data_IF_822366218472
#
_entry.id   IF_822366218472
#
_cell.length_a   1.000
_cell.length_b   1.000
_cell.length_c   1.000
_cell.angle_alpha   90.00
_cell.angle_beta   90.00
_cell.angle_gamma   90.00
#
_symmetry.space_group_name_H-M   'P 1'
#
loop_
_entity.id
_entity.type
_entity.pdbx_description
1 polymer ?
#
# COMPACT_ATOMS: atom_id res chain seq x y z
N UNK A 1 -35.10 5.23 6.23
CA UNK A 1 -35.48 4.22 5.74
C UNK A 1 -36.49 4.04 4.72
N UNK A 2 -37.66 5.32 4.38
CA UNK A 2 -38.60 5.42 3.05
C UNK A 2 -37.64 5.33 1.65
N UNK A 3 -36.24 5.90 1.75
CA UNK A 3 -35.20 5.91 0.55
C UNK A 3 -35.07 4.27 0.17
N UNK A 4 -34.07 4.16 1.56
CA UNK A 4 -33.82 2.95 1.41
C UNK A 4 -34.55 1.59 0.65
N UNK A 5 -35.72 1.37 1.31
CA UNK A 5 -37.23 0.62 0.39
C UNK A 5 -37.52 1.22 -0.69
N UNK A 6 -37.11 2.18 -1.18
CA UNK A 6 -37.31 2.45 -2.90
C UNK A 6 -36.11 1.94 -3.43
N UNK A 7 -34.84 1.76 -3.34
CA UNK A 7 -33.81 1.15 -3.97
C UNK A 7 -34.31 -0.07 -4.38
N UNK A 8 -34.89 -0.72 -2.85
CA UNK A 8 -35.39 -2.41 -2.93
C UNK A 8 -36.19 -2.51 -3.92
N UNK A 9 -36.24 -1.55 -4.89
CA UNK A 9 -36.83 -2.64 -6.29
C UNK A 9 -36.19 -2.72 -7.14
N UNK A 10 -35.04 -2.49 -7.09
CA UNK A 10 -33.94 -2.31 -8.07
C UNK A 10 -33.07 -3.07 -7.78
N UNK A 11 -32.37 -3.32 -6.39
CA UNK A 11 -31.68 -4.71 -6.19
C UNK A 11 -32.61 -5.10 -4.95
N UNK A 12 -32.34 -6.48 -4.75
CA UNK A 12 -32.83 -7.21 -3.77
C UNK A 12 -32.22 -7.29 -2.40
N UNK A 13 -31.28 -6.81 -2.71
CA UNK A 13 -30.35 -6.42 -1.29
C UNK A 13 -29.52 -5.00 -1.52
N UNK A 14 -29.72 -4.21 -1.34
CA UNK A 14 -28.73 -2.91 -1.27
C UNK A 14 -28.28 -2.62 0.16
N UNK A 15 -26.83 -2.48 -0.22
CA UNK A 15 -26.00 -1.73 0.95
C UNK A 15 -26.43 -0.22 1.34
N UNK A 16 -26.35 0.11 2.54
CA UNK A 16 -26.87 1.25 2.75
C UNK A 16 -25.26 1.80 3.29
N UNK A 17 -24.29 2.86 2.84
CA UNK A 17 -23.49 3.70 3.60
C UNK A 17 -23.49 4.81 4.33
N UNK A 18 -23.04 5.19 5.10
CA UNK A 18 -22.91 6.22 5.96
C UNK A 18 -21.47 6.74 6.02
N UNK A 19 -21.36 8.06 5.75
CA UNK A 19 -20.25 8.52 6.17
C UNK A 19 -20.26 10.29 7.29
N UNK A 20 -20.00 9.79 8.22
CA UNK A 20 -20.20 11.19 9.15
C UNK A 20 -18.88 12.21 8.37
N UNK A 21 -19.46 13.46 8.32
CA UNK A 21 -18.69 14.71 7.66
C UNK A 21 -18.17 15.25 8.92
N UNK A 22 -18.00 14.70 10.50
CA UNK A 22 -17.87 15.56 11.17
C UNK A 22 -16.19 14.84 11.57
N UNK A 23 -15.07 15.18 10.99
CA UNK A 23 -14.33 14.02 11.00
C UNK A 23 -13.51 15.18 12.16
N UNK A 24 -13.11 14.66 13.72
CA UNK A 24 -12.11 15.31 14.35
C UNK A 24 -10.79 14.86 14.20
N UNK A 25 -9.90 15.79 14.36
CA UNK A 25 -8.31 15.38 14.26
C UNK A 25 -7.51 14.02 15.28
N UNK A 26 -8.85 13.76 16.13
CA UNK A 26 -8.24 12.58 16.62
C UNK A 26 -8.95 11.31 16.16
N UNK A 27 -9.81 11.23 15.32
CA UNK A 27 -10.86 10.21 14.70
C UNK A 27 -9.48 9.76 14.07
N UNK A 28 -8.88 8.58 14.06
CA UNK A 28 -8.13 7.45 13.23
C UNK A 28 -8.54 6.43 12.81
N UNK A 29 -10.04 6.58 12.58
CA UNK A 29 -10.24 5.23 11.99
C UNK A 29 -11.42 6.25 10.41
N UNK A 30 -11.58 5.48 9.77
CA UNK A 30 -12.47 6.51 8.62
C UNK A 30 -13.66 6.19 8.87
N UNK A 31 -14.17 7.30 9.19
CA UNK A 31 -15.48 7.96 9.37
C UNK A 31 -17.00 7.29 8.27
N UNK A 32 -16.66 5.69 8.14
CA UNK A 32 -17.73 5.37 7.47
C UNK A 32 -18.34 4.71 8.07
N UNK A 33 -19.83 3.42 7.73
CA UNK A 33 -20.25 2.59 8.45
C UNK A 33 -20.77 2.04 7.26
N UNK A 34 -21.36 1.27 7.56
CA UNK A 34 -22.07 0.05 6.11
C UNK A 34 -23.00 -0.71 6.74
N UNK A 35 -24.38 -0.48 6.23
CA UNK A 35 -25.27 -1.67 7.19
C UNK A 35 -26.02 -2.45 5.66
N UNK A 36 -26.56 -3.31 6.04
CA UNK A 36 -27.64 -4.67 5.50
C UNK A 36 -28.80 -4.02 6.09
N UNK A 37 -30.33 -3.82 4.98
CA UNK A 37 -31.20 -4.01 5.46
C UNK A 37 -31.48 -5.52 5.74
N UNK A 38 -31.99 -6.13 7.11
CA UNK A 38 -32.70 -7.35 7.26
C UNK A 38 -34.09 -7.07 7.41
N UNK A 39 -35.45 -8.07 7.08
CA UNK A 39 -36.16 -7.96 7.26
C UNK A 39 -36.82 -9.15 8.76
N UNK A 40 -36.34 -7.77 9.92
CA UNK A 40 -36.81 -8.88 11.02
C UNK A 40 -38.58 -8.62 11.62
N UNK A 41 -39.24 -9.63 12.49
CA UNK A 41 -40.41 -9.37 12.87
C UNK A 41 -39.97 -8.92 14.57
N UNK A 42 -40.56 -7.62 14.25
CA UNK A 42 -40.32 -7.05 15.84
C UNK A 42 -41.88 -6.70 16.55
N UNK A 43 -42.39 -7.47 17.29
CA UNK A 43 -43.90 -7.30 17.91
C UNK A 43 -45.06 -7.98 17.28
N UNK A 44 -45.10 -8.69 16.34
CA UNK A 44 -45.54 -9.35 15.39
C UNK A 44 -45.55 -8.94 14.14
N UNK A 45 -44.80 -7.27 13.62
CA UNK A 45 -44.64 -6.59 12.69
C UNK A 45 -43.96 -6.97 11.67
N UNK A 46 -43.20 -7.16 10.62
CA UNK A 46 -42.13 -7.32 10.08
C UNK A 46 -41.90 -5.69 9.46
N UNK A 47 -40.73 -5.60 10.27
CA UNK A 47 -39.95 -4.38 10.48
C UNK A 47 -38.85 -4.26 9.38
N UNK A 48 -38.33 -3.03 8.90
CA UNK A 48 -36.75 -3.45 7.83
C UNK A 48 -36.32 -2.69 9.19
N UNK A 49 -34.69 -3.46 9.18
CA UNK A 49 -33.91 -3.11 10.13
C UNK A 49 -32.10 -2.50 9.81
N UNK A 50 -31.64 -2.00 10.02
CA UNK A 50 -30.36 -2.60 9.57
C UNK A 50 -29.42 -2.70 10.57
N UNK A 51 -28.74 -4.16 9.86
CA UNK A 51 -27.48 -4.03 11.00
C UNK A 51 -26.02 -3.72 10.43
N UNK A 52 -25.30 -3.53 11.12
CA UNK A 52 -23.60 -2.83 10.82
C UNK A 52 -23.06 -4.00 10.37
N UNK A 53 -22.21 -3.97 9.16
CA UNK A 53 -21.48 -5.25 9.03
C UNK A 53 -19.91 -4.62 8.91
N UNK A 54 -19.05 -5.49 9.12
CA UNK A 54 -17.42 -5.38 8.62
C UNK A 54 -17.14 -4.87 7.50
N UNK A 55 -16.30 -4.49 7.13
CA UNK A 55 -15.80 -3.62 5.69
C UNK A 55 -13.90 -3.77 5.55
N UNK A 56 -13.41 -4.04 4.46
CA UNK A 56 -12.20 -3.95 4.85
C UNK A 56 -11.59 -3.14 2.92
N UNK A 57 -10.93 -2.09 2.95
CA UNK A 57 -11.17 -1.63 1.80
C UNK A 57 -9.80 -2.03 0.82
N UNK A 58 -10.09 -2.84 -0.37
CA UNK A 58 -9.80 -2.96 -1.53
C UNK A 58 -9.26 -2.76 -2.28
N UNK A 59 -8.35 -2.19 -2.94
CA UNK A 59 -7.59 -1.58 -3.46
C UNK A 59 -6.87 -2.16 -4.79
N UNK A 60 -7.62 -1.79 -5.73
CA UNK A 60 -6.08 -2.66 -7.12
C UNK A 60 -5.01 -1.50 -7.05
N UNK A 61 -4.08 -2.78 -7.44
CA UNK A 61 -2.77 -1.42 -7.84
C UNK A 61 -2.57 -0.21 -8.53
N UNK A 62 -3.63 -0.10 -9.84
CA UNK A 62 -3.40 1.67 -10.24
C UNK A 62 -4.75 2.37 -9.35
N UNK A 63 -5.39 1.49 -8.85
CA UNK A 63 -5.72 2.44 -7.55
C UNK A 63 -4.99 2.91 -6.52
N UNK A 64 -4.85 2.17 -6.13
CA UNK A 64 -3.62 2.51 -4.94
C UNK A 64 -2.66 3.07 -5.22
N UNK A 65 -1.82 3.22 -6.45
CA UNK A 65 -1.26 4.19 -7.58
C UNK A 65 -1.80 5.86 -7.22
N UNK A 66 -2.69 5.91 -7.36
CA UNK A 66 -3.90 7.12 -8.03
C UNK A 66 -3.59 7.65 -6.81
N UNK A 67 -4.53 6.83 -5.46
CA UNK A 67 -4.47 7.37 -4.66
C UNK A 67 -3.45 8.24 -3.45
N UNK A 68 -2.40 6.86 -3.67
CA UNK A 68 -1.07 7.72 -3.18
C UNK A 68 -0.77 9.16 -4.03
N UNK A 69 -1.10 9.10 -5.02
CA UNK A 69 -0.40 10.38 -5.99
C UNK A 69 -1.37 11.55 -5.10
N UNK A 70 -2.88 11.21 -5.36
CA UNK A 70 -3.67 12.04 -5.20
C UNK A 70 -3.54 12.72 -3.28
N UNK A 71 -2.92 11.69 -2.96
CA UNK A 71 -2.74 12.08 -1.26
C UNK A 71 -1.62 12.70 -1.15
N UNK A 72 -0.19 12.72 -1.93
CA UNK A 72 0.96 13.24 -2.01
C UNK A 72 1.04 14.37 -2.40
N UNK A 73 0.22 14.37 -3.67
CA UNK A 73 1.12 15.92 -4.77
C UNK A 73 -0.44 17.29 -4.33
N UNK A 74 -0.97 16.99 -2.77
CA UNK A 74 -1.59 18.30 -2.29
C UNK A 74 -0.07 19.53 -2.25
N UNK A 75 0.53 19.24 -2.48
CA UNK A 75 1.78 20.36 -2.13
C UNK A 75 3.14 20.03 -2.83
N UNK A 76 3.47 20.95 -4.00
CA UNK A 76 4.61 20.90 -4.40
C UNK A 76 4.62 19.86 -5.50
N UNK A 77 4.25 19.57 -6.57
CA UNK A 77 4.80 18.96 -7.82
C UNK A 77 6.03 19.45 -8.35
N UNK A 78 6.91 20.23 -7.77
CA UNK A 78 8.49 20.52 -7.83
C UNK A 78 9.41 19.46 -7.86
N UNK A 79 9.29 18.66 -6.92
CA UNK A 79 10.34 17.76 -6.74
C UNK A 79 10.29 16.44 -7.87
N UNK A 80 10.92 16.58 -8.52
CA UNK A 80 11.53 14.56 -9.07
C UNK A 80 11.90 13.84 -8.14
N UNK A 81 11.47 13.39 -7.03
CA UNK A 81 12.03 12.78 -6.33
C UNK A 81 11.81 11.12 -6.81
N UNK A 82 13.24 10.79 -6.05
CA UNK A 82 13.83 9.42 -7.28
C UNK A 82 12.50 7.96 -6.61
N UNK A 83 12.23 7.50 -7.78
CA UNK A 83 11.18 6.14 -7.24
C UNK A 83 11.88 5.57 -6.12
N UNK A 84 13.04 5.19 -6.11
CA UNK A 84 13.61 4.66 -5.01
C UNK A 84 13.48 5.59 -3.44
N UNK A 85 13.61 6.58 -3.68
CA UNK A 85 13.70 7.67 -1.97
C UNK A 85 11.74 7.30 -1.68
N UNK A 86 11.06 7.57 -2.66
CA UNK A 86 9.45 7.38 -2.56
C UNK A 86 9.24 5.80 -1.78
N UNK A 87 9.60 4.49 -2.55
CA UNK A 87 9.26 3.19 -2.32
C UNK A 87 10.15 3.23 -0.68
N UNK A 88 11.19 3.52 -0.36
CA UNK A 88 11.90 3.65 0.88
C UNK A 88 11.02 4.51 1.88
N UNK A 89 10.43 5.20 1.62
CA UNK A 89 9.59 6.20 2.68
C UNK A 89 8.14 5.72 3.01
N UNK A 90 7.76 4.93 1.62
CA UNK A 90 6.73 3.86 2.19
C UNK A 90 6.78 2.95 2.95
N UNK A 91 7.93 1.93 2.73
CA UNK A 91 8.33 0.83 3.64
C UNK A 91 8.99 1.37 4.96
N UNK A 92 9.46 2.08 5.10
CA UNK A 92 9.79 3.27 6.16
C UNK A 92 8.52 3.51 7.62
N UNK A 93 7.06 3.86 6.14
CA UNK A 93 6.05 4.31 7.03
C UNK A 93 5.45 3.28 7.45
N UNK A 94 5.48 1.45 6.25
CA UNK A 94 4.33 0.34 7.16
C UNK A 94 5.46 -0.09 7.98
N UNK A 95 6.54 -0.07 8.39
CA UNK A 95 7.33 -0.73 9.44
C UNK A 95 7.27 0.30 10.45
N UNK A 96 6.97 1.44 10.72
CA UNK A 96 6.60 2.44 11.74
C UNK A 96 5.76 1.95 12.16
N UNK A 97 4.51 1.75 11.06
CA UNK A 97 3.19 1.42 11.54
C UNK A 97 2.98 -0.14 12.78
N UNK A 98 3.69 -0.52 11.80
CA UNK A 98 4.02 -2.44 12.70
C UNK A 98 4.48 -2.16 13.67
N UNK A 99 5.73 -1.46 13.90
CA UNK A 99 6.29 -0.71 15.46
C UNK A 99 5.76 -0.38 16.47
N UNK A 100 4.34 0.99 15.92
CA UNK A 100 3.33 1.43 16.93
C UNK A 100 2.59 -0.03 17.50
N UNK A 101 1.57 -0.77 16.44
CA UNK A 101 0.83 -1.53 17.20
C UNK A 101 1.87 -2.80 17.83
N UNK A 102 2.77 -3.57 17.80
CA UNK A 102 3.48 -4.31 18.36
C UNK A 102 4.21 -3.43 19.78
N UNK A 103 4.44 -2.62 20.00
CA UNK A 103 4.52 -1.54 21.40
C UNK A 103 2.90 -1.31 22.01
N UNK A 104 1.54 -1.39 21.11
CA UNK A 104 0.86 -1.55 21.79
C UNK A 104 0.25 -2.48 22.54
N UNK A 105 0.58 -3.84 21.84
CA UNK A 105 0.35 -5.13 22.46
C UNK A 105 1.20 -4.87 23.68
N UNK A 106 2.88 -4.87 23.33
CA UNK A 106 3.54 -4.94 24.81
C UNK A 106 3.36 -4.09 25.62
N UNK A 107 2.45 -2.70 25.76
CA UNK A 107 2.35 -1.68 26.78
C UNK A 107 1.10 -3.12 27.22
N UNK A 108 0.44 -3.50 26.94
CA UNK A 108 -0.56 -4.06 27.38
C UNK A 108 -0.53 -5.04 28.51
N UNK A 109 0.60 -5.72 27.85
CA UNK A 109 0.84 -7.24 28.49
C UNK A 109 1.87 -6.78 29.91
N UNK A 110 2.38 -5.63 29.48
CA UNK A 110 3.10 -5.11 30.90
C UNK A 110 1.94 -4.73 31.79
N UNK A 111 1.11 -3.83 31.87
CA UNK A 111 -0.19 -3.27 32.15
C UNK A 111 -0.77 -4.76 32.93
N UNK A 112 -1.06 -5.47 32.26
CA UNK A 112 -1.71 -6.52 32.74
C UNK A 112 -0.88 -7.49 34.11
N UNK A 113 0.41 -7.76 33.62
CA UNK A 113 1.35 -8.08 34.58
C UNK A 113 1.30 -7.36 35.56
N UNK A 114 1.27 -6.36 35.69
CA UNK A 114 1.68 -5.04 36.89
C UNK A 114 -0.10 -5.10 37.87
N UNK A 115 -1.05 -6.09 37.40
CA UNK A 115 -2.65 -6.13 37.72
C UNK A 115 -3.39 -4.68 37.43
N UNK A 116 -2.70 -3.66 36.93
CA UNK A 116 -3.18 -2.53 36.24
C UNK A 116 -4.73 -2.58 35.59
N UNK A 117 -4.76 -3.52 35.04
CA UNK A 117 -6.12 -3.61 34.01
C UNK A 117 -6.47 -5.22 34.11
N UNK A 118 -7.75 -5.36 34.43
CA UNK A 118 -8.13 -6.84 34.39
C UNK A 118 -7.68 -7.81 32.75
N UNK A 119 -7.40 -9.25 34.03
CA UNK A 119 -6.94 -10.01 32.25
C UNK A 119 -8.16 -10.74 31.30
N UNK A 120 -7.92 -10.44 30.45
CA UNK A 120 -8.64 -10.93 29.39
C UNK A 120 -7.59 -12.58 28.65
N UNK A 121 -8.46 -13.30 29.01
CA UNK A 121 -7.68 -14.89 28.46
C UNK A 121 -7.74 -14.86 27.09
N UNK A 122 -9.04 -14.34 26.39
CA UNK A 122 -9.20 -14.44 24.78
C UNK A 122 -7.89 -13.71 24.14
N UNK A 123 -7.55 -12.60 24.67
CA UNK A 123 -6.81 -11.65 24.05
C UNK A 123 -5.45 -11.62 24.06
N UNK A 124 -5.42 -12.42 25.46
CA UNK A 124 -3.68 -13.09 26.11
C UNK A 124 -3.48 -14.71 24.99
N UNK A 125 -4.66 -15.31 24.63
CA UNK A 125 -4.41 -16.07 23.82
C UNK A 125 -4.00 -16.16 22.33
N UNK A 126 -4.94 -14.82 21.29
CA UNK A 126 -4.46 -14.72 20.44
C UNK A 126 -2.93 -13.59 20.12
N UNK A 127 -2.75 -12.85 21.33
CA UNK A 127 -1.46 -12.72 21.07
C UNK A 127 -0.59 -13.78 21.33
N UNK A 128 -0.49 -14.68 22.51
CA UNK A 128 0.34 -15.91 22.09
C UNK A 128 0.36 -16.92 20.73
N UNK A 129 -1.30 -16.58 19.86
CA UNK A 129 -1.27 -17.49 18.71
C UNK A 129 -0.28 -16.74 18.04
N UNK A 130 -0.63 -15.38 18.00
CA UNK A 130 0.92 -14.12 16.72
C UNK A 130 1.94 -15.19 17.16
N UNK A 131 2.73 -14.89 18.46
CA UNK A 131 4.00 -15.01 18.98
C UNK A 131 4.07 -16.33 18.28
N UNK A 132 3.58 -17.86 18.70
CA UNK A 132 3.82 -18.58 18.11
C UNK A 132 3.76 -18.91 16.50
N UNK A 133 3.23 -18.14 15.60
CA UNK A 133 3.44 -18.34 14.38
C UNK A 133 4.82 -17.97 14.11
N UNK A 134 5.60 -17.10 14.68
CA UNK A 134 6.47 -16.74 14.25
C UNK A 134 7.45 -17.61 14.55
N UNK A 135 8.69 -18.42 13.41
CA UNK A 135 8.97 -16.84 11.89
C UNK A 135 7.72 -17.62 10.93
N UNK A 136 7.21 -16.99 10.64
CA UNK A 136 6.07 -17.54 9.43
C UNK A 136 6.31 -18.48 8.70
N UNK A 137 7.50 -18.58 7.65
CA UNK A 137 7.83 -19.32 7.07
C UNK A 137 9.67 -19.96 6.72
N UNK A 138 9.59 -20.76 7.15
CA UNK A 138 11.09 -21.61 7.24
C UNK A 138 11.09 -23.29 6.78
N UNK A 139 10.64 -23.11 5.09
CA UNK A 139 10.58 -24.08 4.71
C UNK A 139 12.00 -24.00 3.63
N UNK A 140 12.22 -25.40 3.38
CA UNK A 140 13.31 -25.22 2.29
C UNK A 140 12.66 -24.87 0.67
N UNK A 141 11.75 -25.10 0.61
CA UNK A 141 10.87 -24.69 -0.54
C UNK A 141 11.03 -23.65 -0.87
N UNK A 142 10.87 -22.61 0.31
CA UNK A 142 10.74 -21.17 -0.08
C UNK A 142 11.69 -20.55 0.16
N UNK A 143 12.78 -21.01 0.82
CA UNK A 143 14.36 -20.74 0.41
C UNK A 143 15.04 -21.37 -0.74
N UNK A 144 14.45 -22.41 -1.53
CA UNK A 144 15.09 -22.45 -2.92
C UNK A 144 14.38 -21.34 -3.52
N UNK A 145 12.87 -21.01 -3.69
CA UNK A 145 12.14 -19.90 -4.35
C UNK A 145 13.03 -18.84 -4.23
N UNK A 146 13.13 -18.40 -2.86
CA UNK A 146 13.34 -17.36 -2.86
C UNK A 146 14.82 -17.11 -3.71
N UNK A 147 16.08 -18.04 -3.32
CA UNK A 147 17.29 -17.95 -3.94
C UNK A 147 16.87 -17.90 -5.32
N UNK A 148 15.87 -18.62 -6.31
CA UNK A 148 15.49 -18.75 -7.82
C UNK A 148 15.46 -16.95 -7.89
N UNK A 149 14.50 -16.63 -7.30
CA UNK A 149 13.88 -15.19 -7.60
C UNK A 149 14.62 -14.09 -7.60
N UNK A 150 15.61 -13.94 -6.56
CA UNK A 150 16.59 -13.32 -6.32
C UNK A 150 17.90 -13.45 -7.47
N UNK A 151 18.10 -14.56 -7.73
CA UNK A 151 19.27 -14.82 -8.33
C UNK A 151 18.83 -14.24 -10.09
N UNK A 152 17.72 -14.40 -10.15
CA UNK A 152 16.81 -13.85 -12.14
C UNK A 152 16.56 -12.27 -11.95
N UNK A 153 16.64 -11.72 -10.64
CA UNK A 153 16.41 -10.30 -10.55
C UNK A 153 17.73 -9.87 -10.43
N UNK A 154 18.50 -10.33 -9.95
CA UNK A 154 20.10 -10.19 -10.31
C UNK A 154 20.72 -10.13 -12.04
N UNK A 155 20.41 -11.44 -12.66
CA UNK A 155 20.66 -11.55 -13.62
C UNK A 155 20.50 -10.44 -14.64
N UNK A 156 18.58 -9.75 -14.52
CA UNK A 156 18.38 -9.04 -15.04
C UNK A 156 18.92 -8.08 -15.27
N UNK A 157 18.74 -7.28 -13.64
CA UNK A 157 19.79 -6.42 -13.61
C UNK A 157 21.09 -6.09 -13.92
N UNK A 158 21.78 -6.88 -14.16
CA UNK A 158 23.16 -7.19 -14.69
C UNK A 158 23.29 -7.04 -16.11
N UNK A 159 22.13 -7.50 -16.71
CA UNK A 159 21.62 -7.45 -18.36
C UNK A 159 21.59 -6.21 -18.64
N UNK A 160 20.71 -5.56 -17.83
CA UNK A 160 19.87 -4.30 -17.94
C UNK A 160 21.23 -3.00 -17.25
N UNK A 161 22.18 -2.91 -16.48
CA UNK A 161 23.42 -2.44 -16.50
C UNK A 161 24.41 -2.35 -17.83
N UNK A 162 24.40 -3.68 -17.85
CA UNK A 162 25.47 -3.83 -19.32
C UNK A 162 24.68 -3.19 -20.58
N UNK A 163 23.40 -3.00 -20.79
CA UNK A 163 22.77 -2.32 -22.09
C UNK A 163 22.50 -1.00 -21.67
N UNK A 164 22.51 -0.57 -20.43
CA UNK A 164 22.73 0.84 -20.38
C UNK A 164 24.61 1.05 -20.81
N UNK A 165 25.10 0.90 -20.07
CA UNK A 165 26.55 0.66 -20.59
C UNK A 165 26.91 1.13 -21.91
N UNK A 166 26.39 -0.11 -22.78
CA UNK A 166 26.63 0.45 -24.16
C UNK A 166 26.01 1.29 -24.78
N UNK A 167 24.47 1.82 -24.39
CA UNK A 167 24.38 2.66 -24.90
C UNK A 167 25.00 3.74 -24.83
N UNK A 168 25.08 3.78 -23.67
CA UNK A 168 26.16 5.15 -23.42
C UNK A 168 27.52 5.72 -24.22
N UNK A 169 27.97 3.74 -24.39
CA UNK A 169 29.50 4.02 -25.14
C UNK A 169 28.73 4.79 -26.86
N UNK A 170 27.75 4.02 -26.87
CA UNK A 170 27.85 4.18 -28.50
C UNK A 170 27.02 5.79 -28.81
N UNK A 171 26.53 6.24 -27.19
CA UNK A 171 26.27 7.47 -27.70
C UNK A 171 27.50 8.50 -27.74
N UNK A 172 28.68 8.29 -26.84
CA UNK A 172 30.17 8.58 -27.02
C UNK A 172 30.35 8.69 -28.36
N UNK A 173 30.56 7.00 -28.64
CA UNK A 173 31.03 7.29 -30.00
C UNK A 173 30.83 7.78 -31.27
N UNK A 174 29.33 8.15 -31.03
CA UNK A 174 28.76 9.06 -32.79
C UNK A 174 29.23 10.37 -31.82
N UNK A 175 29.22 10.75 -30.72
CA UNK A 175 29.71 12.66 -30.23
C UNK A 175 31.18 12.70 -30.84
N UNK A 176 32.09 11.74 -30.83
CA UNK A 176 33.30 12.11 -30.81
C UNK A 176 33.91 11.97 -32.35
N UNK A 177 32.47 10.99 -32.67
CA UNK A 177 32.88 11.15 -34.74
C UNK A 177 32.50 12.04 -35.48
N UNK A 178 31.48 12.96 -34.88
CA UNK A 178 30.56 13.89 -35.36
C UNK A 178 32.21 15.28 -34.94
N UNK A 179 32.42 15.39 -33.91
CA UNK A 179 33.86 16.11 -33.22
C UNK A 179 35.08 15.71 -34.64
N UNK A 180 35.40 14.67 -34.63
CA UNK A 180 36.64 14.44 -35.32
C UNK A 180 35.70 14.72 -36.95
N UNK A 181 34.87 14.94 -37.31
CA UNK A 181 34.09 15.52 -38.54
C UNK A 181 34.38 17.01 -38.91
N UNK A 182 34.17 17.70 -37.69
CA UNK A 182 34.21 18.90 -37.45
C UNK A 182 35.55 19.67 -37.87
N UNK A 183 36.94 18.52 -36.90
CA UNK A 183 37.40 19.49 -37.13
C UNK A 183 38.96 18.90 -38.43
N UNK A 184 38.05 18.17 -39.46
CA UNK A 184 38.60 18.56 -40.96
C UNK A 184 38.91 19.91 -41.39
N UNK A 185 40.71 19.93 -41.47
CA UNK A 185 41.22 21.44 -42.54
C UNK A 185 40.56 21.80 -43.28
N UNK A 186 40.14 21.10 -44.13
CA UNK A 186 40.08 20.81 -45.85
C UNK A 186 38.70 21.34 -46.02
N UNK A 187 37.68 21.35 -45.28
CA UNK A 187 36.83 22.66 -45.74
C UNK A 187 36.58 24.45 -45.72
N UNK A 188 38.07 24.45 -44.68
CA UNK A 188 38.55 25.81 -44.71
C UNK A 188 39.63 26.85 -45.79
N UNK A 189 39.87 25.66 -46.38
CA UNK A 189 40.99 26.11 -47.82
C UNK A 189 39.99 25.52 -49.06
N UNK A 190 38.81 25.85 -48.86
CA UNK A 190 37.58 25.74 -50.54
C UNK A 190 36.83 27.04 -50.82
N UNK A 191 37.19 28.14 -49.58
CA UNK A 191 36.46 29.79 -49.56
C UNK A 191 37.33 30.95 -49.20
N UNK A 192 38.68 30.59 -49.74
CA UNK A 192 39.93 31.29 -50.43
C UNK A 192 40.17 31.30 -51.54
#
# INVERSE_FOLDING_TARGET
MFIHREFGRFNESPLFLMLDPNITPETKELPVKMFESITQVINDVPAMTFVDIEFSIETVEPERITVDHIVKDGGDTGSRVSPLVRNLGELQNSVSMLTKRVRCLEKYLRLVKAGEIPVDHVLLREISGICNTLPLHNSQAFDDEFQKEYNDTLLIRHLATLTKGVAATLTLQKDLKFCSSQSDPDSVMKHL
#
